data_IF_773533505129
#
_entry.id   IF_773533505129
#
_cell.length_a   1.000
_cell.length_b   1.000
_cell.length_c   1.000
_cell.angle_alpha   90.00
_cell.angle_beta   90.00
_cell.angle_gamma   90.00
#
_symmetry.space_group_name_H-M   'P 1'
#
loop_
_entity.id
_entity.type
_entity.pdbx_description
1 polymer ?
#
# COMPACT_ATOMS: atom_id res chain seq x y z
N UNK A 1 0.96 14.89 -51.07
CA UNK A 1 0.37 15.96 -50.20
C UNK A 1 -0.47 15.06 -49.02
N UNK A 2 -0.66 15.34 -48.22
CA UNK A 2 -1.36 14.60 -47.37
C UNK A 2 -2.36 14.87 -46.46
N UNK A 3 -3.74 15.35 -47.06
CA UNK A 3 -4.92 16.30 -46.30
C UNK A 3 -4.47 15.83 -44.93
N UNK A 4 -4.05 17.06 -44.22
CA UNK A 4 -4.23 16.61 -42.16
C UNK A 4 -6.27 17.24 -42.10
N UNK A 5 -6.63 16.53 -41.37
CA UNK A 5 -8.01 16.03 -41.01
C UNK A 5 -8.06 17.82 -40.66
N UNK A 6 -8.97 18.34 -41.41
CA UNK A 6 -9.39 19.87 -41.11
C UNK A 6 -9.70 20.10 -39.36
N UNK A 7 -10.62 18.90 -39.37
CA UNK A 7 -11.02 18.88 -37.92
C UNK A 7 -10.06 18.96 -36.36
N UNK A 8 -8.89 17.88 -37.59
CA UNK A 8 -7.55 18.00 -36.13
C UNK A 8 -7.24 19.58 -36.13
N UNK A 9 -6.82 19.88 -37.05
CA UNK A 9 -5.73 21.26 -36.91
C UNK A 9 -7.28 22.78 -36.56
N UNK A 10 -8.31 22.20 -36.57
CA UNK A 10 -9.09 23.33 -35.93
C UNK A 10 -9.34 22.93 -34.34
N UNK A 11 -9.13 21.65 -34.12
CA UNK A 11 -9.15 21.36 -32.61
C UNK A 11 -7.83 21.79 -31.99
N UNK A 12 -6.55 21.44 -32.70
CA UNK A 12 -5.67 22.26 -32.55
C UNK A 12 -5.48 23.59 -31.96
N UNK A 13 -6.12 24.69 -33.16
CA UNK A 13 -6.06 25.53 -32.99
C UNK A 13 -7.02 26.45 -31.45
N UNK A 14 -7.99 25.51 -31.31
CA UNK A 14 -8.48 25.99 -30.20
C UNK A 14 -8.31 25.46 -28.74
N UNK A 15 -7.12 24.77 -28.86
CA UNK A 15 -6.21 24.44 -27.68
C UNK A 15 -5.55 25.71 -27.12
N UNK A 16 -5.29 26.68 -27.95
CA UNK A 16 -4.31 27.85 -27.63
C UNK A 16 -5.40 28.73 -27.67
N UNK A 17 -6.23 28.77 -27.89
CA UNK A 17 -7.37 30.46 -27.53
C UNK A 17 -7.92 29.82 -26.22
N UNK A 18 -7.95 28.83 -25.53
CA UNK A 18 -8.09 28.97 -24.06
C UNK A 18 -7.26 29.95 -22.95
N UNK A 19 -8.18 30.37 -21.81
CA UNK A 19 -7.29 30.33 -20.70
C UNK A 19 -6.16 29.79 -19.81
N UNK A 20 -6.30 28.57 -20.10
CA UNK A 20 -5.33 27.68 -19.44
C UNK A 20 -4.29 26.99 -20.75
N UNK A 21 -4.22 27.56 -22.18
CA UNK A 21 -3.51 27.39 -23.29
C UNK A 21 -2.12 27.35 -22.75
N UNK A 22 -1.51 28.03 -21.64
CA UNK A 22 -0.57 28.16 -21.04
C UNK A 22 -0.18 26.61 -20.42
N UNK A 23 -0.31 25.54 -19.94
CA UNK A 23 0.11 24.94 -19.71
C UNK A 23 -0.01 23.44 -20.71
N UNK A 24 0.10 24.03 -21.57
CA UNK A 24 -0.03 23.10 -22.91
C UNK A 24 0.93 23.26 -24.04
N UNK A 25 1.78 24.50 -23.91
CA UNK A 25 2.85 25.01 -24.40
C UNK A 25 3.98 23.94 -24.02
N UNK A 26 4.33 23.22 -25.13
CA UNK A 26 5.82 22.49 -24.87
C UNK A 26 7.04 23.17 -24.25
N UNK A 27 7.99 22.88 -24.25
CA UNK A 27 9.11 24.00 -23.78
C UNK A 27 10.11 24.42 -25.03
N UNK A 28 9.66 23.82 -26.11
CA UNK A 28 9.90 23.90 -27.18
C UNK A 28 9.26 25.05 -27.83
N UNK A 29 7.81 25.62 -28.02
CA UNK A 29 7.00 26.90 -28.41
C UNK A 29 7.89 28.04 -28.86
N UNK A 30 8.86 28.28 -28.50
CA UNK A 30 9.26 29.75 -29.27
C UNK A 30 10.19 29.09 -30.54
N UNK A 31 10.23 27.28 -31.17
CA UNK A 31 10.13 27.79 -32.33
C UNK A 31 9.31 27.14 -33.79
N UNK A 32 7.92 27.58 -32.34
CA UNK A 32 6.53 27.47 -33.30
C UNK A 32 5.96 28.84 -33.60
N UNK A 33 6.08 29.37 -32.38
CA UNK A 33 5.57 30.74 -32.66
C UNK A 33 6.20 31.92 -33.30
N UNK A 34 5.50 32.82 -33.84
CA UNK A 34 6.24 33.73 -34.41
C UNK A 34 7.06 34.85 -33.75
N UNK A 35 7.92 35.61 -34.28
CA UNK A 35 8.55 36.17 -33.11
C UNK A 35 8.06 37.18 -32.36
N UNK A 36 7.06 37.37 -32.84
CA UNK A 36 6.40 38.92 -32.11
C UNK A 36 5.61 38.74 -31.38
N UNK A 37 4.94 37.66 -31.66
CA UNK A 37 3.43 36.57 -30.77
C UNK A 37 4.58 35.79 -29.92
N UNK A 38 6.12 35.59 -29.61
CA UNK A 38 6.41 35.01 -28.63
C UNK A 38 6.88 35.71 -28.02
N UNK A 39 7.32 37.30 -27.93
CA UNK A 39 7.93 38.37 -27.13
C UNK A 39 6.67 39.17 -26.62
N UNK A 40 4.94 39.16 -27.29
CA UNK A 40 4.04 39.47 -26.34
C UNK A 40 3.63 38.24 -25.27
N UNK A 41 3.77 36.95 -25.65
CA UNK A 41 3.40 35.69 -24.63
C UNK A 41 4.82 35.60 -23.12
N UNK A 42 5.59 35.95 -24.09
CA UNK A 42 6.98 36.07 -22.46
C UNK A 42 6.69 37.25 -21.75
N UNK A 43 6.24 38.44 -22.32
CA UNK A 43 6.34 40.19 -21.25
C UNK A 43 5.08 39.73 -20.39
N UNK A 44 3.86 38.98 -20.79
CA UNK A 44 2.45 38.85 -20.28
C UNK A 44 3.16 38.08 -18.88
N UNK A 45 4.05 37.08 -19.13
CA UNK A 45 4.11 35.81 -18.29
C UNK A 45 5.02 36.64 -16.83
N UNK A 46 5.99 37.59 -17.35
CA UNK A 46 6.99 37.76 -16.54
C UNK A 46 6.14 39.05 -15.87
N UNK A 47 5.12 39.84 -16.21
CA UNK A 47 4.49 40.34 -15.69
C UNK A 47 3.29 39.97 -14.83
N UNK A 48 2.92 38.61 -14.89
CA UNK A 48 1.91 37.92 -14.22
C UNK A 48 2.65 36.91 -13.40
N UNK A 49 4.02 36.87 -13.40
CA UNK A 49 4.92 35.56 -12.45
C UNK A 49 4.39 36.07 -10.65
N UNK A 50 4.11 34.99 -10.18
CA UNK A 50 3.19 34.95 -8.78
C UNK A 50 5.00 36.05 -8.27
N UNK A 51 5.11 36.57 -7.22
CA UNK A 51 5.74 37.54 -6.68
C UNK A 51 7.07 36.29 -5.74
N UNK A 52 7.95 36.20 -6.56
CA UNK A 52 8.78 34.97 -5.87
C UNK A 52 9.01 35.02 -4.24
N UNK A 53 8.72 34.43 -3.82
CA UNK A 53 8.57 34.06 -2.31
C UNK A 53 10.15 34.33 -2.42
N UNK A 54 10.44 34.93 -0.69
CA UNK A 54 11.82 35.47 -0.74
C UNK A 54 12.90 33.91 -0.23
N UNK A 55 14.09 34.16 -0.94
CA UNK A 55 14.86 32.78 -0.58
C UNK A 55 15.07 32.52 0.74
N UNK A 56 15.00 33.65 1.59
CA UNK A 56 15.00 33.00 3.10
C UNK A 56 13.97 32.44 4.07
N UNK A 57 12.54 32.33 3.27
CA UNK A 57 11.26 32.10 3.51
C UNK A 57 11.44 30.36 3.36
N UNK A 58 11.84 30.31 2.31
CA UNK A 58 12.14 28.89 1.25
C UNK A 58 13.44 28.36 2.10
N UNK A 59 14.28 28.61 2.52
CA UNK A 59 15.31 28.33 3.39
C UNK A 59 15.21 27.89 4.81
N UNK A 60 14.29 28.12 5.23
CA UNK A 60 13.81 27.95 6.80
C UNK A 60 12.68 27.55 6.84
N UNK A 61 11.89 27.18 5.70
CA UNK A 61 11.28 25.62 5.52
C UNK A 61 11.95 24.36 5.32
N UNK A 62 12.64 24.44 4.49
CA UNK A 62 13.65 23.46 4.39
C UNK A 62 14.15 23.33 5.49
N UNK A 63 15.41 23.88 6.28
CA UNK A 63 15.70 23.73 7.33
C UNK A 63 14.66 23.06 8.54
N UNK A 64 13.55 23.73 8.73
CA UNK A 64 11.97 23.24 9.57
C UNK A 64 12.06 21.83 9.09
N UNK A 65 11.75 21.36 7.64
CA UNK A 65 11.56 20.07 6.96
C UNK A 65 12.77 19.08 7.68
N UNK A 66 13.77 19.41 7.26
CA UNK A 66 15.10 18.77 7.49
C UNK A 66 14.92 18.37 9.44
N UNK A 67 14.61 19.08 10.29
CA UNK A 67 14.64 18.67 11.71
C UNK A 67 13.68 17.96 11.58
N UNK A 68 12.26 17.91 11.15
CA UNK A 68 11.45 17.39 11.52
C UNK A 68 11.37 15.74 10.90
N UNK A 69 12.16 15.95 10.06
CA UNK A 69 13.25 14.45 9.12
C UNK A 69 13.62 14.01 10.55
N UNK A 70 14.71 14.95 11.06
CA UNK A 70 15.60 14.03 11.85
C UNK A 70 14.86 13.49 13.08
N UNK A 71 13.92 14.42 13.56
CA UNK A 71 12.66 14.43 15.10
C UNK A 71 12.29 12.74 14.77
N UNK A 72 11.45 12.79 13.51
CA UNK A 72 10.92 11.51 13.05
C UNK A 72 12.06 10.08 13.07
N UNK A 73 12.62 9.85 12.77
CA UNK A 73 14.22 8.91 12.35
C UNK A 73 14.98 8.89 13.93
N UNK A 74 14.50 10.21 15.02
CA UNK A 74 15.17 9.37 16.44
C UNK A 74 14.26 9.17 16.91
N UNK A 75 12.80 9.44 17.14
CA UNK A 75 11.33 8.57 17.43
C UNK A 75 11.72 7.33 17.13
N UNK A 76 11.85 6.94 15.79
CA UNK A 76 11.77 5.44 15.27
C UNK A 76 12.83 4.88 15.64
N UNK A 77 13.98 5.45 16.36
CA UNK A 77 15.31 4.80 17.01
C UNK A 77 14.87 4.28 18.52
N UNK A 78 14.40 5.24 18.89
CA UNK A 78 13.95 4.92 20.07
C UNK A 78 12.55 3.37 20.42
N UNK A 79 11.69 3.63 19.47
CA UNK A 79 10.65 2.51 19.77
C UNK A 79 11.37 1.23 19.32
N UNK A 80 12.21 1.29 18.36
CA UNK A 80 13.07 0.33 18.56
C UNK A 80 14.06 -0.56 19.39
N UNK A 81 14.86 0.40 20.14
CA UNK A 81 15.30 0.13 20.83
C UNK A 81 14.38 -0.40 22.32
N UNK A 82 13.29 0.37 22.33
CA UNK A 82 12.24 -0.25 23.62
C UNK A 82 11.80 -1.06 23.43
N UNK A 83 11.89 -1.73 21.91
CA UNK A 83 11.30 -2.92 21.99
C UNK A 83 12.44 -4.01 21.96
N UNK A 84 13.58 -3.72 21.60
CA UNK A 84 14.56 -4.37 21.88
C UNK A 84 14.78 -5.06 23.17
N UNK A 85 14.89 -3.92 24.00
CA UNK A 85 14.77 -3.91 25.74
C UNK A 85 13.69 -4.84 26.18
N UNK A 86 12.59 -4.93 25.53
CA UNK A 86 11.66 -5.98 26.24
C UNK A 86 11.66 -7.02 25.95
N UNK A 87 12.34 -7.43 24.69
CA UNK A 87 12.86 -8.75 24.24
C UNK A 87 14.15 -9.38 24.93
N UNK A 88 15.07 -8.10 25.32
CA UNK A 88 16.25 -9.12 26.26
C UNK A 88 15.71 -8.82 27.89
N UNK A 89 15.00 -8.58 28.24
CA UNK A 89 13.95 -8.55 29.47
C UNK A 89 13.31 -9.50 29.69
N UNK A 90 13.21 -10.75 28.45
CA UNK A 90 12.43 -11.79 28.39
C UNK A 90 13.61 -13.03 28.10
N UNK A 91 14.61 -12.54 27.97
CA UNK A 91 15.73 -13.69 27.39
C UNK A 91 16.38 -14.07 28.84
N UNK A 92 16.49 -14.81 29.44
CA UNK A 92 17.28 -15.91 30.50
C UNK A 92 17.96 -17.18 29.97
N UNK A 93 19.01 -16.64 29.99
CA UNK A 93 20.63 -17.66 29.30
C UNK A 93 20.85 -18.69 30.14
N UNK A 94 20.40 -18.36 31.69
CA UNK A 94 20.34 -19.66 32.39
C UNK A 94 18.89 -20.84 32.84
N UNK A 95 17.59 -20.49 31.98
CA UNK A 95 16.83 -20.74 31.96
C UNK A 95 16.68 -22.50 31.01
N UNK A 96 16.19 -23.69 32.17
CA UNK A 96 16.32 -24.77 31.43
C UNK A 96 15.50 -25.25 30.35
N UNK A 97 15.82 -25.90 29.74
CA UNK A 97 15.36 -26.53 28.36
C UNK A 97 15.42 -27.85 27.91
N UNK A 98 14.35 -28.28 27.17
CA UNK A 98 14.24 -30.03 27.00
C UNK A 98 15.42 -30.30 26.44
N UNK A 99 15.88 -31.40 26.71
CA UNK A 99 17.17 -31.87 26.17
C UNK A 99 16.73 -32.31 24.48
N UNK A 100 17.65 -32.29 23.67
CA UNK A 100 17.81 -32.76 22.43
C UNK A 100 17.66 -34.11 21.93
N UNK A 101 16.74 -34.77 21.28
CA UNK A 101 16.13 -35.85 21.20
C UNK A 101 14.84 -36.10 20.85
N UNK A 102 14.03 -35.16 21.56
CA UNK A 102 12.36 -35.59 21.19
C UNK A 102 12.34 -34.47 20.25
N UNK A 103 10.12 -34.67 20.22
CA UNK A 103 10.07 -33.80 18.69
C UNK A 103 9.86 -32.32 20.32
N UNK A 104 10.09 -32.36 21.04
CA UNK A 104 9.93 -31.01 22.07
C UNK A 104 11.15 -30.46 22.33
N UNK A 105 12.55 -31.09 21.90
CA UNK A 105 13.86 -31.05 22.35
C UNK A 105 14.21 -29.58 21.85
N UNK A 106 14.89 -28.92 22.76
CA UNK A 106 14.79 -27.17 22.79
C UNK A 106 13.39 -26.15 23.09
N UNK A 107 12.57 -26.80 23.53
CA UNK A 107 11.31 -26.15 24.01
C UNK A 107 11.66 -25.20 25.78
N UNK A 108 11.28 -24.37 26.02
CA UNK A 108 11.54 -23.70 27.25
C UNK A 108 11.16 -24.50 28.30
N UNK A 109 11.12 -24.96 29.56
CA UNK A 109 10.65 -26.07 30.75
C UNK A 109 10.14 -24.66 31.12
N UNK A 110 8.91 -24.56 31.87
CA UNK A 110 7.66 -23.50 32.26
C UNK A 110 8.43 -24.39 34.10
N UNK A 111 9.07 -23.65 34.91
CA UNK A 111 8.52 -24.21 36.25
C UNK A 111 7.90 -23.17 37.40
N UNK A 112 6.85 -23.24 37.03
CA UNK A 112 5.87 -22.44 38.25
C UNK A 112 4.40 -23.32 38.45
N UNK A 113 4.33 -24.16 39.68
CA UNK A 113 3.00 -23.59 39.92
C UNK A 113 1.46 -24.24 39.58
N UNK A 114 1.03 -25.62 39.95
CA UNK A 114 -0.17 -26.00 39.77
C UNK A 114 -1.28 -25.46 39.68
N UNK A 115 -2.05 -26.08 38.79
CA UNK A 115 -3.76 -25.82 38.50
C UNK A 115 -4.21 -26.46 37.40
N UNK A 116 -4.25 -27.92 37.59
CA UNK A 116 -5.27 -28.81 37.29
C UNK A 116 -5.06 -29.24 35.86
N UNK A 117 -4.47 -30.41 35.48
CA UNK A 117 -4.53 -31.32 34.82
C UNK A 117 -6.16 -31.69 34.27
N UNK A 118 -6.42 -31.15 33.24
CA UNK A 118 -7.33 -31.77 31.83
C UNK A 118 -6.95 -32.50 30.80
N UNK A 119 -7.19 -33.77 30.64
CA UNK A 119 -5.95 -34.15 29.77
C UNK A 119 -7.04 -33.97 28.04
N UNK A 120 -7.87 -32.64 28.13
CA UNK A 120 -8.34 -32.61 26.54
C UNK A 120 -7.61 -31.02 25.87
N UNK A 121 -6.62 -30.43 26.63
CA UNK A 121 -5.94 -29.87 25.85
C UNK A 121 -5.20 -30.19 24.74
N UNK A 122 -5.90 -30.76 24.08
CA UNK A 122 -5.08 -31.00 22.41
C UNK A 122 -4.96 -29.50 21.72
N UNK A 123 -3.85 -29.40 21.44
CA UNK A 123 -3.00 -28.34 20.99
C UNK A 123 -4.51 -27.68 19.48
N UNK A 124 -4.64 -26.43 20.27
CA UNK A 124 -5.51 -25.51 19.61
C UNK A 124 -5.00 -24.39 18.36
N UNK A 125 -4.25 -25.26 17.59
CA UNK A 125 -3.94 -25.13 16.20
C UNK A 125 -4.81 -25.22 15.76
N UNK A 126 -6.05 -25.01 15.34
CA UNK A 126 -6.82 -24.77 14.62
C UNK A 126 -6.62 -24.57 13.13
N UNK A 127 -6.57 -25.68 12.37
CA UNK A 127 -5.20 -25.47 10.65
C UNK A 127 -6.98 -24.26 10.06
N UNK A 128 -7.35 -23.41 10.69
CA UNK A 128 -8.49 -22.30 9.80
C UNK A 128 -8.35 -21.22 10.65
N UNK A 129 -7.69 -20.84 11.49
CA UNK A 129 -6.79 -19.10 12.00
C UNK A 129 -5.81 -18.67 11.05
N UNK A 130 -5.96 -17.46 10.64
CA UNK A 130 -5.28 -17.00 10.00
C UNK A 130 -3.47 -16.49 10.91
N UNK A 131 -2.49 -16.78 10.79
CA UNK A 131 -1.77 -15.79 11.13
C UNK A 131 -1.89 -15.07 11.83
N UNK A 132 -1.38 -15.25 13.43
CA UNK A 132 -1.21 -13.50 13.99
C UNK A 132 0.32 -13.04 13.64
N UNK A 133 0.04 -11.94 13.02
CA UNK A 133 1.17 -11.13 12.84
C UNK A 133 2.82 -11.31 13.00
N UNK A 134 2.94 -11.80 14.38
CA UNK A 134 4.12 -12.46 15.07
C UNK A 134 4.60 -13.40 14.88
N UNK A 135 4.26 -14.14 14.25
CA UNK A 135 4.46 -16.09 14.07
C UNK A 135 4.75 -15.95 13.12
N UNK A 136 5.11 -14.82 12.36
CA UNK A 136 5.36 -15.51 10.42
C UNK A 136 7.03 -14.86 10.91
N UNK A 137 7.63 -14.02 11.94
CA UNK A 137 8.99 -13.49 11.93
C UNK A 137 9.60 -14.84 12.62
N UNK A 138 9.25 -15.73 13.44
CA UNK A 138 10.55 -16.66 14.30
C UNK A 138 10.37 -17.91 13.14
N UNK A 139 10.17 -18.07 11.91
CA UNK A 139 10.25 -19.69 11.35
C UNK A 139 11.37 -18.79 10.35
N UNK A 140 12.08 -18.14 9.92
CA UNK A 140 12.94 -17.49 8.73
C UNK A 140 14.03 -17.58 9.03
N UNK A 141 14.68 -18.64 9.53
CA UNK A 141 16.19 -18.88 9.73
C UNK A 141 16.45 -18.67 8.05
N UNK A 142 17.34 -18.02 7.77
CA UNK A 142 18.23 -17.57 6.41
C UNK A 142 18.64 -19.30 6.11
N UNK A 143 17.78 -19.79 5.18
CA UNK A 143 18.43 -20.92 4.42
C UNK A 143 19.97 -20.72 3.64
N UNK A 144 21.08 -21.10 5.03
CA UNK A 144 22.34 -20.94 4.49
C UNK A 144 22.49 -22.57 3.39
N UNK A 145 21.82 -22.82 3.09
CA UNK A 145 21.99 -24.21 2.52
C UNK A 145 22.13 -24.44 0.52
N UNK A 146 22.65 -24.89 0.29
CA UNK A 146 22.48 -24.61 -1.37
C UNK A 146 21.04 -24.64 -2.08
N UNK A 147 20.76 -23.59 -3.31
CA UNK A 147 19.74 -23.33 -3.93
C UNK A 147 19.58 -23.83 -4.89
N UNK A 148 18.34 -24.38 -5.61
CA UNK A 148 18.38 -24.73 -6.88
C UNK A 148 17.98 -23.67 -7.74
N UNK A 149 19.05 -22.90 -8.75
CA UNK A 149 18.98 -22.68 -9.82
C UNK A 149 19.12 -23.22 -11.60
N UNK A 150 18.00 -23.07 -11.92
CA UNK A 150 17.81 -23.51 -13.35
C UNK A 150 18.47 -25.40 -13.18
N UNK A 151 18.19 -25.96 -12.21
CA UNK A 151 18.94 -27.21 -12.44
C UNK A 151 19.82 -27.69 -11.37
N UNK A 152 21.01 -26.51 -11.38
CA UNK A 152 21.93 -26.25 -10.57
C UNK A 152 22.03 -25.88 -9.14
N UNK A 153 22.52 -26.71 -8.63
CA UNK A 153 22.56 -26.49 -6.65
C UNK A 153 23.63 -24.81 -6.84
N UNK A 154 23.28 -24.14 -6.38
CA UNK A 154 24.45 -23.33 -5.96
C UNK A 154 24.35 -22.57 -4.43
N UNK A 155 25.57 -22.52 -4.09
CA UNK A 155 25.73 -22.28 -2.31
C UNK A 155 25.58 -20.37 -2.77
N UNK A 156 24.93 -20.06 -1.71
CA UNK A 156 24.81 -18.10 -2.03
C UNK A 156 25.72 -17.53 -0.76
N UNK A 157 26.34 -16.85 -1.12
CA UNK A 157 27.45 -15.86 -0.19
C UNK A 157 26.13 -15.56 1.26
N UNK A 158 26.41 -15.15 2.22
CA UNK A 158 25.96 -14.56 3.47
C UNK A 158 25.20 -13.57 3.11
N UNK A 159 25.86 -12.63 2.51
CA UNK A 159 24.70 -11.58 2.41
C UNK A 159 24.13 -11.60 0.74
N UNK A 160 24.48 -12.41 -0.22
CA UNK A 160 22.60 -13.27 -1.15
C UNK A 160 21.86 -13.56 -0.40
N UNK A 161 22.64 -14.35 0.57
CA UNK A 161 21.21 -15.37 1.55
C UNK A 161 20.34 -14.30 1.87
N UNK A 162 20.55 -13.65 2.81
CA UNK A 162 19.98 -12.27 3.53
C UNK A 162 18.88 -11.54 2.30
N UNK A 163 19.79 -10.99 1.10
CA UNK A 163 18.97 -10.13 0.42
C UNK A 163 18.05 -10.98 -0.50
N UNK A 164 18.36 -12.06 -0.50
CA UNK A 164 17.37 -13.40 -1.23
C UNK A 164 15.96 -13.41 -0.40
N UNK A 165 16.37 -14.03 1.17
CA UNK A 165 15.61 -13.89 1.85
C UNK A 165 14.51 -12.73 2.21
N UNK A 166 15.08 -11.76 2.40
CA UNK A 166 14.29 -10.32 2.46
C UNK A 166 12.98 -10.14 1.55
N UNK A 167 13.96 -10.23 0.01
CA UNK A 167 13.44 -10.37 -1.58
C UNK A 167 12.06 -10.82 -1.64
N UNK A 168 12.16 -12.61 -1.40
CA UNK A 168 11.32 -13.28 -1.14
C UNK A 168 9.97 -13.16 0.33
N UNK A 169 10.19 -12.49 1.38
CA UNK A 169 9.69 -12.19 2.14
C UNK A 169 8.66 -11.12 1.43
N UNK A 170 9.47 -9.91 1.02
CA UNK A 170 8.52 -8.90 0.76
C UNK A 170 7.89 -9.53 -0.82
N UNK A 171 8.20 -10.28 -1.52
CA UNK A 171 7.23 -10.36 -2.85
C UNK A 171 6.06 -11.74 -2.56
N UNK A 172 5.99 -12.44 -1.19
CA UNK A 172 5.67 -13.78 -0.79
C UNK A 172 4.11 -12.42 -0.19
N UNK A 173 4.67 -11.68 0.68
CA UNK A 173 3.80 -10.12 1.50
C UNK A 173 2.55 -10.14 0.70
N UNK A 174 3.78 -9.07 -0.84
CA UNK A 174 2.85 -7.91 -1.88
C UNK A 174 1.92 -9.22 -2.18
N UNK A 175 2.19 -10.55 -2.76
CA UNK A 175 1.37 -11.37 -3.34
C UNK A 175 0.39 -12.01 -2.47
N UNK A 176 0.44 -12.08 -1.33
CA UNK A 176 -0.75 -12.04 -0.73
C UNK A 176 -1.64 -11.33 -0.39
N UNK A 177 -1.17 -10.06 -0.30
CA UNK A 177 -2.17 -9.16 0.06
C UNK A 177 -2.82 -8.13 -1.23
N UNK A 178 -2.03 -9.02 -2.80
CA UNK A 178 -3.01 -8.88 -3.58
C UNK A 178 -3.66 -10.19 -3.57
N UNK A 179 -3.99 -10.87 -3.51
CA UNK A 179 -4.39 -12.34 -3.35
C UNK A 179 -5.84 -12.50 -2.59
N UNK A 180 -5.44 -11.20 -1.26
CA UNK A 180 -6.84 -11.00 -0.49
C UNK A 180 -7.72 -10.42 -1.19
N UNK A 181 -7.76 -9.51 -2.23
CA UNK A 181 -8.47 -8.30 -2.66
C UNK A 181 -8.74 -8.91 -4.40
N UNK A 182 -7.86 -9.96 -5.05
CA UNK A 182 -7.81 -10.15 -6.35
C UNK A 182 -7.25 -11.39 -6.52
N UNK A 183 -7.92 -12.93 -6.15
CA UNK A 183 -7.95 -13.74 -5.92
C UNK A 183 -6.84 -14.37 -7.35
N UNK A 184 -7.26 -14.14 -8.33
CA UNK A 184 -7.37 -14.36 -10.00
C UNK A 184 -5.96 -13.82 -10.28
N UNK A 185 -4.94 -12.51 -9.71
CA UNK A 185 -4.38 -11.90 -10.11
C UNK A 185 -3.19 -12.93 -10.07
N UNK A 186 -2.00 -12.82 -10.93
CA UNK A 186 -0.61 -13.58 -10.80
C UNK A 186 0.32 -13.02 -11.29
N UNK A 187 1.90 -12.49 -10.58
CA UNK A 187 3.01 -12.01 -11.19
C UNK A 187 3.06 -12.58 -12.39
N UNK A 188 4.00 -11.57 -13.24
CA UNK A 188 4.51 -11.70 -14.54
C UNK A 188 6.03 -12.74 -14.49
N UNK A 189 5.94 -13.96 -14.69
CA UNK A 189 7.20 -14.67 -14.32
C UNK A 189 8.57 -14.08 -15.07
N UNK A 190 9.67 -14.39 -14.16
CA UNK A 190 11.01 -13.75 -14.83
C UNK A 190 11.95 -14.60 -14.95
N UNK A 191 12.60 -14.70 -15.69
CA UNK A 191 13.53 -15.73 -15.87
C UNK A 191 14.95 -15.43 -15.49
N UNK A 192 16.20 -16.07 -14.14
CA UNK A 192 16.82 -16.41 -14.17
C UNK A 192 18.02 -17.30 -13.93
N UNK A 193 19.28 -17.36 -14.22
CA UNK A 193 20.04 -17.70 -14.19
C UNK A 193 21.03 -17.64 -12.88
N UNK A 194 20.97 -17.06 -11.98
CA UNK A 194 21.90 -16.83 -10.79
C UNK A 194 21.36 -16.35 -9.68
N UNK A 195 21.76 -16.16 -8.85
CA UNK A 195 21.31 -15.98 -7.08
C UNK A 195 20.77 -14.35 -7.21
N UNK A 196 21.65 -13.78 -8.21
CA UNK A 196 21.38 -12.14 -8.28
C UNK A 196 20.28 -12.46 -8.99
N UNK A 197 20.09 -12.93 -10.09
CA UNK A 197 18.95 -12.96 -10.65
C UNK A 197 17.66 -13.51 -10.30
N UNK A 198 17.73 -14.08 -9.05
CA UNK A 198 16.79 -14.55 -8.45
C UNK A 198 16.07 -13.64 -7.56
N UNK A 199 16.87 -13.41 -6.68
CA UNK A 199 16.78 -11.54 -5.89
C UNK A 199 16.04 -10.74 -7.00
N UNK A 200 16.48 -10.66 -8.08
CA UNK A 200 15.95 -9.60 -8.86
C UNK A 200 14.56 -9.97 -9.28
N UNK A 201 14.26 -11.40 -9.62
CA UNK A 201 13.12 -11.98 -10.06
C UNK A 201 12.32 -11.44 -8.89
N UNK A 202 12.48 -11.77 -7.46
CA UNK A 202 11.65 -11.80 -6.31
C UNK A 202 11.17 -9.90 -6.03
N UNK A 203 12.28 -9.01 -6.06
CA UNK A 203 11.98 -7.43 -5.91
C UNK A 203 10.95 -7.12 -7.86
N UNK A 204 10.94 -7.74 -8.45
CA UNK A 204 9.92 -7.57 -9.99
C UNK A 204 8.71 -7.72 -9.17
N UNK A 205 8.46 -9.04 -8.97
CA UNK A 205 7.46 -9.64 -8.50
C UNK A 205 6.67 -8.70 -6.96
N UNK A 206 7.50 -7.99 -6.11
CA UNK A 206 7.31 -7.28 -5.13
C UNK A 206 6.50 -5.98 -5.96
N UNK A 207 7.27 -5.17 -6.73
CA UNK A 207 7.05 -4.34 -7.73
C UNK A 207 5.80 -3.99 -7.54
N UNK A 208 5.45 -5.35 -9.01
CA UNK A 208 4.07 -5.82 -9.52
C UNK A 208 3.40 -5.85 -8.41
N UNK A 209 3.12 -6.69 -8.15
CA UNK A 209 1.90 -6.57 -6.93
C UNK A 209 1.52 -5.40 -6.19
N UNK A 210 2.81 -4.70 -5.72
CA UNK A 210 2.72 -3.20 -4.85
C UNK A 210 1.88 -1.98 -6.07
N UNK A 211 2.18 -1.79 -6.97
CA UNK A 211 1.65 -1.50 -8.33
C UNK A 211 0.26 -1.75 -8.62
N UNK A 212 0.06 -3.14 -8.59
CA UNK A 212 -1.54 -3.70 -8.73
C UNK A 212 -2.30 -3.18 -7.35
N UNK A 213 -2.35 -3.10 -6.39
CA UNK A 213 -2.55 -3.03 -4.84
C UNK A 213 -2.61 -1.22 -4.92
N UNK A 214 -1.56 -0.54 -5.49
CA UNK A 214 -2.07 0.73 -5.42
C UNK A 214 -2.94 1.19 -6.62
N UNK A 215 -3.47 0.39 -7.89
CA UNK A 215 -3.89 0.45 -8.61
C UNK A 215 -5.72 0.14 -8.14
N UNK A 216 -5.42 -1.29 -7.65
CA UNK A 216 -7.34 -1.40 -6.71
C UNK A 216 -7.26 -0.64 -5.55
N UNK A 217 -6.47 0.18 -4.66
CA UNK A 217 -6.83 1.03 -4.06
C UNK A 217 -7.39 2.24 -4.39
N UNK A 218 -6.44 2.88 -5.35
CA UNK A 218 -7.17 3.78 -6.60
C UNK A 218 -8.44 3.45 -7.17
N UNK A 219 -8.99 2.31 -7.25
CA UNK A 219 -10.09 1.81 -7.89
C UNK A 219 -10.80 1.86 -6.67
N UNK A 220 -10.61 1.94 -5.45
CA UNK A 220 -11.45 1.88 -4.72
C UNK A 220 -12.11 0.53 -3.44
N UNK A 221 -10.86 -0.38 -4.63
CA UNK A 221 -10.96 -1.89 -3.97
C UNK A 221 -10.26 -1.84 -3.17
N UNK A 222 -10.25 -2.04 -1.59
CA UNK A 222 -9.45 -2.31 -0.69
C UNK A 222 -9.52 -1.08 0.36
N UNK A 223 -8.76 -0.54 1.48
CA UNK A 223 -8.60 0.60 1.53
C UNK A 223 -7.99 1.46 0.92
N UNK A 224 -8.23 3.04 0.84
CA UNK A 224 -7.81 3.87 -0.50
C UNK A 224 -6.44 4.36 0.56
N UNK A 225 -5.58 5.40 -0.34
CA UNK A 225 -4.27 6.11 0.12
C UNK A 225 -5.03 7.65 1.50
N UNK A 226 -6.19 7.28 1.14
CA UNK A 226 -6.97 8.43 1.94
C UNK A 226 -7.50 8.25 3.29
N UNK A 227 -7.48 6.45 3.63
CA UNK A 227 -7.99 5.55 4.37
C UNK A 227 -7.57 6.31 6.12
N UNK A 228 -7.87 6.61 6.92
CA UNK A 228 -7.69 6.64 8.12
C UNK A 228 -8.40 5.17 9.05
N UNK A 229 -9.07 5.98 10.07
CA UNK A 229 -9.96 5.50 11.01
C UNK A 229 -11.39 4.77 9.86
N UNK A 230 -11.62 3.54 10.64
CA UNK A 230 -12.84 3.00 10.48
C UNK A 230 -13.69 1.67 11.00
N UNK A 231 -14.87 2.21 11.19
CA UNK A 231 -15.68 0.80 11.83
C UNK A 231 -15.66 -0.70 11.43
N UNK A 232 -15.85 -1.44 12.20
CA UNK A 232 -16.21 -2.95 11.77
C UNK A 232 -17.82 -3.00 10.54
N UNK A 233 -17.73 -3.87 10.09
CA UNK A 233 -18.97 -3.73 9.52
C UNK A 233 -19.56 -5.62 10.19
N UNK A 234 -21.06 -4.83 10.59
CA UNK A 234 -22.27 -6.04 11.10
C UNK A 234 -22.34 -7.10 10.09
N UNK A 235 -22.30 -6.82 8.54
CA UNK A 235 -22.69 -7.75 7.75
C UNK A 235 -22.47 -7.34 6.34
N UNK A 236 -22.98 -7.99 5.22
CA UNK A 236 -22.81 -7.03 4.04
C UNK A 236 -23.85 -6.26 3.76
N UNK A 237 -24.74 -5.83 4.79
CA UNK A 237 -26.32 -5.38 4.53
C UNK A 237 -25.82 -3.88 4.47
N UNK A 238 -26.71 -2.95 4.35
CA UNK A 238 -26.23 -1.52 4.08
C UNK A 238 -27.35 -0.88 4.57
N UNK A 239 -27.93 -1.55 5.82
CA UNK A 239 -29.06 -0.96 7.00
C UNK A 239 -28.02 -0.39 7.92
N UNK A 240 -27.25 0.63 7.69
CA UNK A 240 -26.69 1.52 8.48
C UNK A 240 -27.49 1.84 10.05
N UNK A 241 -27.27 2.13 10.84
CA UNK A 241 -27.57 3.20 12.20
C UNK A 241 -27.27 4.18 12.04
N UNK A 242 -27.94 5.02 12.84
CA UNK A 242 -27.88 6.65 13.10
C UNK A 242 -26.56 7.20 13.71
N UNK A 243 -26.17 6.13 14.43
CA UNK A 243 -24.27 6.06 14.88
C UNK A 243 -23.50 5.61 14.24
N UNK A 244 -23.62 4.41 12.87
CA UNK A 244 -22.24 4.09 12.16
C UNK A 244 -22.64 5.36 11.11
N UNK A 245 -23.62 6.08 10.73
CA UNK A 245 -23.48 7.11 9.98
C UNK A 245 -22.80 7.97 10.16
N UNK A 246 -23.15 8.31 11.23
CA UNK A 246 -22.31 9.65 12.61
C UNK A 246 -20.94 9.66 12.78
N UNK A 247 -20.44 8.21 12.62
CA UNK A 247 -19.01 7.61 13.13
C UNK A 247 -18.40 7.85 11.25
N UNK A 248 -19.19 7.30 10.70
CA UNK A 248 -18.54 7.60 9.24
C UNK A 248 -18.17 9.01 9.04
N UNK A 249 -19.42 9.77 8.96
CA UNK A 249 -19.47 11.55 8.83
C UNK A 249 -17.80 11.94 9.55
N UNK A 250 -17.81 11.51 10.68
CA UNK A 250 -16.62 11.93 11.40
C UNK A 250 -15.72 11.73 10.85
N UNK A 251 -15.27 10.13 11.00
CA UNK A 251 -14.17 9.99 9.98
C UNK A 251 -13.87 10.73 8.91
N UNK A 252 -15.37 10.80 7.85
CA UNK A 252 -15.19 11.59 6.74
C UNK A 252 -14.57 13.20 6.78
N UNK A 253 -15.24 13.61 7.62
CA UNK A 253 -14.65 15.29 8.01
C UNK A 253 -13.17 15.31 8.31
N UNK A 254 -12.93 14.26 9.05
CA UNK A 254 -11.44 14.31 9.52
C UNK A 254 -10.52 14.01 8.33
N UNK A 255 -10.51 13.11 7.56
CA UNK A 255 -9.84 12.27 6.72
C UNK A 255 -9.81 12.33 4.94
N UNK A 256 -11.40 12.55 5.23
CA UNK A 256 -12.29 12.66 3.57
C UNK A 256 -12.30 11.61 3.85
N UNK A 257 -13.05 11.26 2.07
CA UNK A 257 -13.07 9.82 1.14
C UNK A 257 -11.43 9.45 0.62
N UNK A 258 -12.14 7.79 1.75
CA UNK A 258 -10.64 7.21 1.99
C UNK A 258 -10.01 6.87 0.57
N UNK A 259 -10.58 7.28 -0.60
CA UNK A 259 -9.85 7.05 -2.01
C UNK A 259 -9.44 8.47 -2.86
N UNK A 260 -10.13 9.30 -2.48
CA UNK A 260 -9.32 10.42 -3.30
C UNK A 260 -9.37 11.44 -2.42
N UNK A 261 -9.59 11.13 -1.14
CA UNK A 261 -9.48 12.14 0.00
C UNK A 261 -10.38 13.71 0.10
N UNK A 262 -10.88 13.40 -0.52
CA UNK A 262 -12.23 14.77 -0.57
C UNK A 262 -12.83 14.52 0.37
N UNK A 263 -13.74 15.79 1.17
CA UNK A 263 -13.67 16.40 2.59
C UNK A 263 -15.48 16.45 1.93
N UNK A 264 -16.05 16.65 0.65
CA UNK A 264 -17.11 16.37 0.27
C UNK A 264 -17.67 15.13 -0.49
N UNK A 265 -18.82 15.11 0.21
CA UNK A 265 -19.55 13.98 0.25
C UNK A 265 -20.06 13.29 -0.97
N UNK A 266 -20.49 14.50 -1.30
CA UNK A 266 -21.71 14.43 -2.85
C UNK A 266 -22.75 13.71 -2.94
N UNK A 267 -23.47 12.92 -1.97
CA UNK A 267 -24.66 12.70 -1.51
C UNK A 267 -25.58 13.68 -1.23
N UNK A 268 -26.61 13.79 -1.83
CA UNK A 268 -28.07 14.72 -1.19
C UNK A 268 -28.15 14.27 0.02
N UNK A 269 -27.79 13.91 1.00
CA UNK A 269 -28.19 13.98 2.23
C UNK A 269 -27.22 14.24 2.86
N UNK A 270 -26.06 14.81 2.05
CA UNK A 270 -24.29 15.28 2.79
C UNK A 270 -23.90 14.40 3.83
N UNK A 271 -24.35 13.09 3.57
CA UNK A 271 -23.27 11.63 4.09
C UNK A 271 -22.49 11.32 3.23
N UNK A 272 -21.37 10.63 3.74
CA UNK A 272 -20.20 9.73 3.15
C UNK A 272 -21.12 8.47 3.01
N UNK A 273 -21.11 8.53 1.81
CA UNK A 273 -21.23 6.35 1.69
C UNK A 273 -20.44 5.98 2.97
N UNK A 274 -21.29 5.09 3.46
CA UNK A 274 -20.49 3.57 4.01
C UNK A 274 -20.32 2.72 3.10
N UNK A 275 -18.86 2.47 2.65
CA UNK A 275 -18.24 1.93 1.76
C UNK A 275 -17.44 0.61 2.67
N UNK A 276 -18.52 0.07 2.12
CA UNK A 276 -17.95 -2.13 2.19
C UNK A 276 -16.27 -2.03 2.14
N UNK A 277 -15.10 -2.34 2.57
CA UNK A 277 -14.00 -3.18 2.21
C UNK A 277 -13.64 -4.06 3.04
N UNK A 278 -13.51 -5.21 1.86
CA UNK A 278 -13.80 -4.83 0.47
C UNK A 278 -15.43 -5.21 0.27
N UNK A 279 -15.44 -4.72 -1.11
CA UNK A 279 -16.82 -4.90 -1.66
C UNK A 279 -17.56 -5.82 -1.70
N UNK A 280 -18.86 -6.18 -1.16
CA UNK A 280 -19.84 -7.46 -0.99
C UNK A 280 -19.45 -8.13 -1.92
N UNK A 281 -19.33 -7.86 -3.56
CA UNK A 281 -19.65 -8.56 -4.32
C UNK A 281 -17.92 -9.59 -4.77
N UNK A 282 -17.17 -8.74 -4.30
CA UNK A 282 -15.58 -9.21 -4.02
C UNK A 282 -15.13 -10.47 -2.91
N UNK A 283 -16.53 -10.45 -2.21
CA UNK A 283 -16.26 -10.97 -0.74
C UNK A 283 -17.16 -12.66 -0.63
N UNK A 284 -17.81 -13.30 -1.61
CA UNK A 284 -18.54 -14.28 -1.73
C UNK A 284 -18.12 -15.11 -0.58
N UNK A 285 -17.18 -15.12 0.78
CA UNK A 285 -16.93 -15.88 1.53
C UNK A 285 -17.02 -15.04 2.96
N UNK A 286 -17.58 -13.89 2.88
CA UNK A 286 -18.20 -13.36 3.79
C UNK A 286 -17.17 -13.15 5.24
N UNK A 287 -15.77 -13.02 4.53
CA UNK A 287 -14.69 -12.18 5.27
C UNK A 287 -14.94 -11.00 6.44
N UNK A 288 -14.26 -10.77 7.37
CA UNK A 288 -15.07 -9.71 8.32
C UNK A 288 -14.92 -8.21 7.19
N UNK A 289 -15.37 -7.34 7.13
CA UNK A 289 -15.45 -6.02 6.61
C UNK A 289 -15.02 -5.02 6.88
N UNK A 290 -14.32 -3.84 6.74
CA UNK A 290 -14.15 -2.64 7.60
C UNK A 290 -15.92 -1.28 7.07
N UNK A 291 -15.86 -0.43 7.66
CA UNK A 291 -16.82 0.64 7.12
C UNK A 291 -15.66 1.86 6.64
N UNK A 292 -15.16 2.28 5.58
CA UNK A 292 -14.72 3.91 5.52
C UNK A 292 -15.78 4.49 4.62
N UNK A 293 -15.49 5.77 5.13
CA UNK A 293 -16.11 6.90 4.27
C UNK A 293 -15.70 6.72 2.86
N UNK A 294 -16.81 7.35 2.08
CA UNK A 294 -16.61 7.30 1.09
C UNK A 294 -17.12 8.57 0.42
N UNK A 295 -16.54 9.28 -0.95
CA UNK A 295 -18.04 10.38 -1.84
C UNK A 295 -18.36 8.98 -2.48
N UNK A 296 -19.43 10.47 -2.99
CA UNK A 296 -20.95 9.64 -4.01
C UNK A 296 -19.66 9.23 -5.46
N UNK A 297 -19.22 10.39 -6.11
CA UNK A 297 -18.35 10.23 -7.03
C UNK A 297 -17.65 8.75 -7.32
N UNK A 298 -16.65 8.22 -6.14
CA UNK A 298 -15.57 7.54 -5.80
C UNK A 298 -16.61 6.12 -5.77
N UNK A 299 -17.59 5.89 -5.21
CA UNK A 299 -18.20 4.95 -5.30
C UNK A 299 -18.97 4.59 -6.40
N UNK A 300 -19.53 5.56 -6.85
CA UNK A 300 -20.11 4.92 -8.52
C UNK A 300 -19.00 4.49 -8.82
N UNK A 301 -17.87 5.25 -9.58
CA UNK A 301 -16.70 4.54 -9.99
C UNK A 301 -16.42 2.95 -9.33
N UNK A 302 -16.77 2.67 -7.97
CA UNK A 302 -16.25 1.91 -7.37
C UNK A 302 -16.77 0.57 -8.03
N UNK A 303 -18.54 1.00 -8.24
CA UNK A 303 -19.48 -0.14 -8.47
C UNK A 303 -18.99 -0.84 -9.62
N UNK A 304 -18.54 0.41 -11.41
CA UNK A 304 -18.86 0.43 -12.47
C UNK A 304 -17.31 -0.17 -12.13
N UNK A 305 -16.24 -0.35 -11.18
CA UNK A 305 -14.88 -1.46 -11.65
C UNK A 305 -15.12 -2.59 -10.74
N UNK A 306 -16.08 -2.82 -9.71
CA UNK A 306 -16.58 -4.07 -8.85
C UNK A 306 -17.37 -4.94 -10.80
N UNK A 307 -18.01 -4.46 -11.35
CA UNK A 307 -19.10 -4.99 -12.03
C UNK A 307 -17.98 -5.73 -13.16
N UNK A 308 -16.90 -5.03 -13.53
CA UNK A 308 -15.81 -5.51 -14.90
C UNK A 308 -15.10 -6.66 -13.89
N UNK A 309 -14.50 -6.44 -12.45
CA UNK A 309 -14.36 -7.83 -12.17
C UNK A 309 -14.75 -8.68 -12.06
N UNK A 310 -16.18 -8.83 -11.61
CA UNK A 310 -17.06 -9.63 -11.65
C UNK A 310 -17.73 -10.47 -12.76
N UNK A 311 -17.56 -10.22 -13.98
CA UNK A 311 -18.26 -10.74 -15.45
C UNK A 311 -16.75 -11.23 -15.74
N UNK A 312 -15.59 -11.23 -15.34
CA UNK A 312 -14.16 -11.89 -15.90
C UNK A 312 -14.04 -13.11 -14.56
N UNK A 313 -14.89 -12.91 -13.66
CA UNK A 313 -15.42 -14.78 -13.54
C UNK A 313 -15.90 -15.99 -13.23
#
# INVERSE_FOLDING_TARGET
>A
MTRHNDAFVAAQRRRFTRENAHLHVRHDARLFMQPAAYRLWKQEREAKAPEHEPESVRTDELKTLLQLKAEVAALNAEIKFRKLLAVLKAYNPSQPRVPAGSSDGGQWTSNVGAGRNDPRILSDASPEAPPRPGDVYAQLRPRSGPILINGRWVQPTPSQAARLAAAEARSRDAIRRVRERDPSWRPQPSAYESVEGLIRAHQAEARQAEAWLAQLSRAGIGPGPYAGESIPARGPERDFTARERGEINRIGRQTGCHTCGTMEPGTRSGNFVCDHQFPNALNPAGWPQRIYPQCMACSDRQGGYVHRLGRGR
#
